data_IF_661228910181
#
_entry.id   IF_661228910181
#
_cell.length_a   1.000
_cell.length_b   1.000
_cell.length_c   1.000
_cell.angle_alpha   90.00
_cell.angle_beta   90.00
_cell.angle_gamma   90.00
#
_symmetry.space_group_name_H-M   'P 1'
#
loop_
_entity.id
_entity.type
_entity.pdbx_description
1 polymer ?
#
# COMPACT_ATOMS: atom_id res chain seq x y z
N UNK A 1 3.26 12.81 22.56
CA UNK A 1 2.91 12.86 20.91
C UNK A 1 4.22 12.23 20.51
N UNK A 2 4.12 10.94 19.83
CA UNK A 2 5.33 10.62 18.68
C UNK A 2 5.38 11.39 18.01
N UNK A 3 6.72 11.42 17.58
CA UNK A 3 6.52 12.27 16.06
C UNK A 3 6.37 11.55 15.23
N UNK A 4 5.40 12.37 13.98
CA UNK A 4 5.15 11.88 12.69
C UNK A 4 6.45 12.48 12.14
N UNK A 5 7.27 11.92 11.34
CA UNK A 5 8.63 12.61 10.71
C UNK A 5 8.10 13.50 9.84
N UNK A 6 8.56 14.81 9.78
CA UNK A 6 7.90 15.92 9.20
C UNK A 6 7.93 15.83 7.49
N UNK A 7 8.44 14.71 6.85
CA UNK A 7 8.96 14.14 5.65
C UNK A 7 7.68 13.40 4.98
N UNK A 8 6.95 12.61 6.03
CA UNK A 8 5.61 11.79 6.42
C UNK A 8 4.36 12.49 5.42
N UNK A 9 4.05 11.33 4.48
CA UNK A 9 2.57 11.94 3.69
C UNK A 9 1.16 11.86 4.48
N UNK A 10 0.33 11.88 4.26
CA UNK A 10 -0.91 11.55 4.20
C UNK A 10 -1.11 10.41 3.04
N UNK A 11 -0.80 9.46 3.75
CA UNK A 11 -0.91 8.41 2.77
C UNK A 11 -2.33 7.74 2.85
N UNK A 12 -3.28 7.38 1.92
CA UNK A 12 -4.06 6.24 1.96
C UNK A 12 -3.95 4.95 2.04
N UNK A 13 -4.69 4.56 3.37
CA UNK A 13 -5.12 2.95 3.35
C UNK A 13 -5.36 1.99 1.81
N UNK A 14 -6.21 2.80 1.21
CA UNK A 14 -6.89 2.62 0.42
C UNK A 14 -6.76 3.54 -0.77
N UNK A 15 -6.50 3.83 -1.63
CA UNK A 15 -6.38 5.26 -2.36
C UNK A 15 -7.90 5.55 -3.01
N UNK A 16 -8.13 6.72 -3.28
CA UNK A 16 -8.98 7.41 -4.32
C UNK A 16 -9.23 6.57 -5.51
N UNK A 17 -8.27 6.15 -6.08
CA UNK A 17 -8.37 5.55 -7.73
C UNK A 17 -9.22 4.01 -7.04
N UNK A 18 -9.10 3.83 -6.13
CA UNK A 18 -9.90 2.54 -5.52
C UNK A 18 -10.99 2.80 -4.99
N UNK A 19 -11.72 3.87 -4.73
CA UNK A 19 -12.50 4.56 -4.27
C UNK A 19 -12.59 5.22 -2.37
N UNK A 20 -11.76 4.31 -2.12
CA UNK A 20 -11.24 5.27 -0.78
C UNK A 20 -11.59 6.47 -0.62
N UNK A 21 -11.87 6.58 1.09
CA UNK A 21 -12.51 8.23 1.30
C UNK A 21 -10.91 8.98 1.71
N UNK A 22 -10.95 10.17 1.72
CA UNK A 22 -9.94 10.95 2.47
C UNK A 22 -10.25 11.29 3.84
N UNK A 23 -10.31 10.68 4.89
CA UNK A 23 -10.74 10.38 6.40
C UNK A 23 -9.89 9.96 7.23
N UNK A 24 -9.95 10.28 8.25
CA UNK A 24 -8.77 9.90 9.16
C UNK A 24 -8.95 8.34 9.42
N UNK A 25 -9.50 7.47 9.16
CA UNK A 25 -9.23 6.39 9.33
C UNK A 25 -9.15 5.46 8.27
N UNK A 26 -8.79 6.10 6.66
CA UNK A 26 -8.48 5.77 5.53
C UNK A 26 -7.08 6.26 5.47
N UNK A 27 -6.56 6.76 6.70
CA UNK A 27 -5.26 7.61 6.30
C UNK A 27 -4.07 7.41 7.31
N UNK A 28 -2.62 7.29 7.06
CA UNK A 28 -1.80 7.01 7.81
C UNK A 28 -0.27 7.54 7.24
N UNK A 29 0.57 7.86 8.37
CA UNK A 29 2.14 8.34 7.73
C UNK A 29 2.40 7.63 7.41
N UNK A 30 3.06 7.64 5.97
CA UNK A 30 3.55 7.23 5.03
C UNK A 30 5.19 7.91 4.71
N UNK A 31 6.15 7.01 4.68
CA UNK A 31 7.20 7.53 4.02
C UNK A 31 7.04 7.85 2.66
N UNK A 32 7.12 8.80 2.19
CA UNK A 32 7.07 8.92 0.42
C UNK A 32 7.97 7.90 -0.53
N UNK A 33 9.11 7.07 -0.20
CA UNK A 33 9.59 6.51 -0.75
C UNK A 33 8.62 5.15 -0.74
N UNK A 34 7.66 5.16 0.21
CA UNK A 34 6.66 3.31 0.46
C UNK A 34 5.82 3.90 -0.61
N UNK A 35 5.19 5.22 -0.78
CA UNK A 35 3.68 6.16 -1.09
C UNK A 35 4.20 6.17 -2.42
N UNK A 36 5.46 6.74 -3.17
CA UNK A 36 5.53 7.15 -4.33
C UNK A 36 6.85 7.04 -5.25
N UNK A 37 7.85 6.34 -4.40
CA UNK A 37 9.39 6.15 -4.49
C UNK A 37 9.80 5.88 -5.90
N UNK A 38 10.55 6.29 -6.56
CA UNK A 38 10.97 5.80 -7.74
C UNK A 38 11.62 4.36 -7.28
N UNK A 39 11.79 3.39 -8.99
CA UNK A 39 12.11 2.65 -9.46
C UNK A 39 11.19 1.11 -10.17
N UNK A 40 12.33 0.81 -10.95
CA UNK A 40 11.63 -0.27 -12.26
C UNK A 40 10.55 -1.56 -11.47
N UNK A 41 9.75 -1.85 -12.11
CA UNK A 41 9.00 -3.16 -11.89
C UNK A 41 8.95 -4.43 -12.01
N UNK A 42 9.77 -5.29 -11.66
CA UNK A 42 9.54 -7.00 -12.16
C UNK A 42 8.53 -7.30 -12.30
N UNK A 43 7.51 -7.69 -13.44
CA UNK A 43 6.14 -8.02 -13.64
C UNK A 43 6.08 -9.37 -13.06
N UNK A 44 7.72 -9.68 -13.17
CA UNK A 44 7.58 -11.36 -13.08
C UNK A 44 6.95 -12.11 -11.10
N UNK A 45 7.30 -10.58 -10.29
CA UNK A 45 7.06 -10.78 -9.15
C UNK A 45 5.80 -10.51 -8.87
N UNK A 46 5.53 -10.67 -7.57
CA UNK A 46 3.88 -10.44 -7.01
C UNK A 46 3.87 -9.37 -5.69
N UNK A 47 5.22 -8.53 -5.03
CA UNK A 47 4.81 -7.95 -4.00
C UNK A 47 5.37 -6.07 -4.52
N UNK A 48 4.31 -5.53 -5.19
CA UNK A 48 5.14 -4.30 -6.02
C UNK A 48 5.65 -3.47 -4.91
N UNK A 49 6.90 -2.78 -5.44
CA UNK A 49 8.05 -2.11 -4.50
C UNK A 49 7.27 -0.89 -4.01
N UNK A 50 6.29 -0.22 -4.27
CA UNK A 50 5.04 0.87 -3.67
C UNK A 50 4.25 0.79 -3.39
N UNK A 51 3.24 1.54 -2.84
CA UNK A 51 1.78 1.40 -2.22
C UNK A 51 1.62 1.54 -3.58
N UNK A 52 1.69 3.30 -4.15
CA UNK A 52 1.38 3.90 -5.75
C UNK A 52 1.11 2.40 -6.65
N UNK A 53 2.24 1.48 -6.82
CA UNK A 53 2.25 0.48 -7.58
C UNK A 53 0.99 -1.09 -7.73
N UNK A 54 1.19 -1.20 -6.09
CA UNK A 54 0.34 -2.14 -6.02
C UNK A 54 -1.22 -1.75 -6.04
N UNK A 55 -1.77 -0.40 -5.78
CA UNK A 55 -3.10 -0.22 -6.34
C UNK A 55 -3.14 0.14 -7.40
N UNK A 56 -2.34 0.30 -8.33
CA UNK A 56 -2.20 0.53 -9.25
C UNK A 56 -2.42 -0.50 -9.97
N UNK A 57 -2.07 -1.58 -9.76
CA UNK A 57 -2.51 -3.12 -9.82
C UNK A 57 -3.73 -3.76 -9.72
N UNK A 58 -4.24 -3.29 -8.89
CA UNK A 58 -5.31 -3.58 -8.33
C UNK A 58 -6.66 -2.82 -8.95
N UNK A 59 -6.33 -1.53 -9.30
CA UNK A 59 -7.41 -0.47 -10.40
C UNK A 59 -7.26 -1.32 -11.74
N UNK A 60 -5.97 -1.49 -12.49
CA UNK A 60 -5.42 -2.28 -13.75
C UNK A 60 -6.39 -3.69 -14.07
N UNK A 61 -6.78 -4.14 -12.63
CA UNK A 61 -7.57 -5.78 -12.75
C UNK A 61 -8.65 -5.08 -12.50
N UNK A 62 -9.54 -4.48 -12.22
CA UNK A 62 -10.84 -4.17 -11.80
C UNK A 62 -11.15 -2.99 -12.86
N UNK A 63 -10.67 -2.57 -13.79
CA UNK A 63 -11.00 -2.07 -15.34
C UNK A 63 -11.02 -3.10 -16.62
N UNK A 64 -10.46 -4.47 -15.98
CA UNK A 64 -10.48 -5.43 -17.12
C UNK A 64 -12.22 -5.48 -16.88
N UNK A 65 -12.86 -5.97 -18.20
CA UNK A 65 -14.07 -6.85 -18.22
C UNK A 65 -14.18 -8.00 -17.27
N UNK A 66 -15.68 -8.35 -17.25
CA UNK A 66 -16.15 -9.49 -16.11
C UNK A 66 -16.66 -9.18 -14.81
N UNK A 67 -16.36 -9.79 -13.97
CA UNK A 67 -16.99 -10.06 -12.75
C UNK A 67 -16.30 -9.17 -11.77
N UNK A 68 -15.51 -8.93 -11.99
CA UNK A 68 -14.16 -8.29 -11.24
C UNK A 68 -14.18 -8.19 -9.84
N UNK A 69 -13.73 -8.70 -8.99
CA UNK A 69 -13.79 -8.18 -7.35
C UNK A 69 -12.11 -8.34 -6.84
N UNK A 70 -11.72 -7.59 -5.41
CA UNK A 70 -10.87 -7.25 -4.98
C UNK A 70 -11.05 -7.43 -3.36
N UNK A 71 -10.33 -8.63 -2.71
CA UNK A 71 -10.46 -9.03 -1.50
C UNK A 71 -9.14 -8.32 -0.73
N UNK A 72 -8.67 -7.05 -0.13
CA UNK A 72 -8.00 -6.17 0.08
C UNK A 72 -7.65 -6.56 1.56
N UNK A 73 -6.80 -6.58 2.27
CA UNK A 73 -6.07 -6.85 3.57
C UNK A 73 -4.30 -6.23 3.97
N UNK A 74 -5.15 -5.57 4.32
CA UNK A 74 -3.57 -4.51 4.94
C UNK A 74 -2.91 -4.95 6.60
N UNK A 75 -1.72 -4.94 6.86
CA UNK A 75 -1.55 -4.78 8.87
C UNK A 75 -0.39 -4.02 8.53
N UNK A 76 -1.00 -3.75 9.74
CA UNK A 76 0.38 -2.10 10.82
C UNK A 76 0.67 -3.08 11.82
N UNK A 77 2.36 -3.11 11.77
CA UNK A 77 3.15 -2.99 12.59
C UNK A 77 3.78 -1.80 13.42
N UNK A 78 3.36 -1.89 14.37
CA UNK A 78 3.96 -0.77 15.36
C UNK A 78 5.02 -1.51 16.39
N UNK A 79 6.41 -0.83 16.06
CA UNK A 79 7.70 -1.56 17.10
C UNK A 79 8.47 -0.14 17.47
N UNK A 80 8.58 0.84 16.33
CA UNK A 80 9.09 1.62 17.41
C UNK A 80 8.73 2.50 18.06
N UNK A 81 9.12 2.47 19.33
CA UNK A 81 8.63 3.26 20.24
C UNK A 81 8.85 4.65 20.40
N UNK A 82 10.04 4.83 19.65
CA UNK A 82 9.90 6.58 19.65
C UNK A 82 9.14 7.67 18.56
N UNK A 83 8.13 6.30 17.76
CA UNK A 83 7.35 7.14 16.86
C UNK A 83 5.87 5.75 16.76
N UNK A 84 4.99 6.19 18.40
CA UNK A 84 4.59 4.61 18.22
C UNK A 84 3.02 5.02 17.33
N UNK A 85 2.92 6.23 16.85
CA UNK A 85 1.99 6.47 15.95
C UNK A 85 2.06 6.58 14.47
N UNK A 86 3.46 5.77 14.61
CA UNK A 86 3.59 5.89 12.64
C UNK A 86 3.95 4.18 12.61
N UNK A 87 3.27 3.97 11.50
CA UNK A 87 3.85 1.89 11.67
C UNK A 87 4.86 2.12 11.09
N UNK A 88 5.68 0.81 11.57
CA UNK A 88 7.37 0.48 11.71
C UNK A 88 7.00 0.05 10.15
N UNK A 89 6.83 -1.18 9.71
CA UNK A 89 6.31 -1.91 8.46
C UNK A 89 4.55 -2.28 8.23
N UNK A 90 4.55 -2.36 6.90
CA UNK A 90 3.26 -2.36 6.38
C UNK A 90 3.37 -3.30 5.25
N UNK A 91 2.12 -4.25 5.78
CA UNK A 91 1.85 -5.25 5.11
C UNK A 91 0.89 -5.63 4.25
N UNK A 92 0.88 -5.88 2.72
CA UNK A 92 -0.48 -5.45 2.01
C UNK A 92 -0.45 -6.38 1.19
N UNK A 93 -1.99 -6.69 1.39
CA UNK A 93 -2.22 -8.45 0.02
C UNK A 93 -3.91 -7.75 -0.38
N UNK A 94 -3.60 -8.33 -1.78
CA UNK A 94 -5.22 -8.24 -2.48
C UNK A 94 -5.10 -9.64 -3.71
N UNK A 95 -6.12 -10.29 -2.78
CA UNK A 95 -6.83 -11.02 -3.77
C UNK A 95 -7.87 -10.99 -4.74
N UNK A 96 -7.10 -11.22 -6.44
CA UNK A 96 -8.01 -10.93 -7.29
C UNK A 96 -9.24 -12.11 -7.81
N UNK A 97 -10.20 -11.14 -8.34
CA UNK A 97 -10.80 -12.26 -8.53
C UNK A 97 -12.10 -12.23 -9.68
N UNK A 98 -12.28 -13.35 -10.67
CA UNK A 98 -13.27 -12.69 -12.04
C UNK A 98 -13.89 -14.15 -11.76
N UNK A 99 -15.42 -13.88 -11.56
CA UNK A 99 -16.57 -14.22 -11.61
C UNK A 99 -16.23 -15.34 -10.23
N UNK A 100 -15.83 -14.81 -9.40
CA UNK A 100 -15.88 -15.20 -7.84
C UNK A 100 -14.47 -16.70 -7.70
N UNK A 101 -13.93 -16.63 -8.81
CA UNK A 101 -12.55 -17.50 -9.19
C UNK A 101 -11.59 -16.68 -8.84
N UNK A 102 -10.92 -16.96 -7.70
CA UNK A 102 -9.16 -16.53 -7.37
C UNK A 102 -8.52 -16.61 -9.02
N UNK A 103 -8.08 -15.40 -9.32
CA UNK A 103 -6.88 -15.31 -10.02
C UNK A 103 -5.42 -15.74 -10.05
N UNK A 104 -4.89 -14.26 -8.92
CA UNK A 104 -3.66 -14.02 -8.49
C UNK A 104 -3.86 -13.48 -7.14
N UNK A 105 -3.00 -13.62 -6.71
CA UNK A 105 -2.95 -12.56 -4.77
C UNK A 105 -1.70 -11.61 -5.43
N UNK A 106 -1.40 -10.35 -5.33
CA UNK A 106 -0.66 -9.13 -5.05
C UNK A 106 -0.23 -9.46 -3.44
N UNK A 107 1.02 -8.91 -3.29
CA UNK A 107 1.17 -8.27 -1.77
C UNK A 107 2.82 -8.49 -1.74
N UNK A 108 3.08 -7.89 -0.50
CA UNK A 108 4.23 -7.50 0.10
C UNK A 108 4.63 -6.91 1.53
N UNK A 109 5.48 -6.74 1.82
CA UNK A 109 6.03 -6.01 2.92
C UNK A 109 6.34 -4.61 2.72
N UNK A 110 6.06 -3.52 2.86
CA UNK A 110 6.69 -2.80 2.60
C UNK A 110 7.12 -1.90 3.96
N UNK A 111 8.56 -1.43 4.05
CA UNK A 111 9.14 -0.69 4.92
C UNK A 111 8.89 0.79 4.89
N UNK A 112 7.88 0.84 6.17
CA UNK A 112 7.94 2.74 6.52
C UNK A 112 8.96 3.26 6.77
N UNK A 113 10.49 3.57 6.23
CA UNK A 113 11.22 4.26 6.09
C UNK A 113 11.68 5.37 5.40
N UNK A 114 12.44 6.47 5.74
CA UNK A 114 12.93 7.49 5.33
C UNK A 114 14.27 7.88 5.42
N UNK A 115 14.98 6.06 5.18
CA UNK A 115 16.28 6.78 4.98
C UNK A 115 16.78 6.99 3.88
N UNK A 116 18.02 8.12 4.38
CA UNK A 116 18.80 8.84 3.16
C UNK A 116 18.98 8.59 1.96
N UNK A 117 19.32 8.89 0.82
CA UNK A 117 19.50 8.49 -0.59
C UNK A 117 20.97 8.85 -0.41
N UNK A 118 21.82 7.69 -0.19
CA UNK A 118 23.27 8.52 -0.51
C UNK A 118 23.24 8.40 -2.28
#
# INVERSE_FOLDING_TARGET
MGAIDKSDERGHIIASSLGGPAVPWNIFPQAPRMNRGPEPWDHASNAPPTWKQFEGKVRDFLALRGRRTVQYTIHFDYYDRRNPCRPSDVSASANLYDGGRLQRTLGGTYVNDNMNWG
#
